data_IF_341856467124
#
_entry.id   IF_341856467124
#
_cell.length_a   1.000
_cell.length_b   1.000
_cell.length_c   1.000
_cell.angle_alpha   90.00
_cell.angle_beta   90.00
_cell.angle_gamma   90.00
#
_symmetry.space_group_name_H-M   'P 1'
#
loop_
_entity.id
_entity.type
_entity.pdbx_description
1 polymer ?
#
# COMPACT_ATOMS: atom_id res chain seq x y z
N UNK A 1 20.80 -3.63 22.00
CA UNK A 1 19.95 -2.71 21.85
C UNK A 1 20.67 -0.90 21.81
N UNK A 2 20.34 -0.26 21.10
CA UNK A 2 21.44 1.03 21.49
C UNK A 2 20.50 1.84 22.06
N UNK A 3 20.94 2.31 23.36
CA UNK A 3 19.98 3.16 23.85
C UNK A 3 20.32 4.93 23.19
N UNK A 4 19.50 5.59 23.27
CA UNK A 4 18.67 7.28 22.99
C UNK A 4 20.06 7.71 23.62
N UNK A 5 20.94 8.60 22.80
CA UNK A 5 21.62 9.58 23.56
C UNK A 5 21.18 11.00 23.40
N UNK A 6 21.53 11.61 24.17
CA UNK A 6 21.21 13.57 24.22
C UNK A 6 22.42 13.75 24.43
N UNK A 7 22.29 14.46 23.18
CA UNK A 7 23.43 15.26 22.61
C UNK A 7 23.47 16.85 23.70
N UNK A 8 25.17 17.58 23.57
CA UNK A 8 24.95 19.04 24.12
C UNK A 8 24.11 20.17 23.96
N UNK A 9 23.02 19.63 23.00
CA UNK A 9 22.11 20.25 22.53
C UNK A 9 20.65 20.01 22.78
N UNK A 10 20.56 18.99 23.99
CA UNK A 10 19.31 18.32 24.57
C UNK A 10 18.54 17.27 23.09
N UNK A 11 19.23 17.45 22.11
CA UNK A 11 18.83 16.30 21.20
C UNK A 11 18.41 15.19 21.31
N UNK A 12 17.74 14.29 21.28
CA UNK A 12 17.75 12.50 21.36
C UNK A 12 18.59 12.03 20.15
N UNK A 13 19.68 11.83 19.97
CA UNK A 13 19.99 10.91 18.71
C UNK A 13 19.79 9.38 19.17
N UNK A 14 19.37 8.68 18.19
CA UNK A 14 18.94 7.32 17.84
C UNK A 14 20.36 6.57 17.42
N UNK A 15 20.78 5.31 17.54
CA UNK A 15 21.71 4.46 17.79
C UNK A 15 21.26 3.67 16.31
N UNK A 16 22.23 3.48 15.69
CA UNK A 16 21.89 2.58 14.50
C UNK A 16 20.80 1.69 14.87
N UNK A 17 20.15 1.18 13.68
CA UNK A 17 19.30 -0.03 13.84
C UNK A 17 18.15 -0.16 14.95
N UNK A 18 17.91 1.19 15.48
CA UNK A 18 16.50 1.53 16.12
C UNK A 18 15.55 2.36 15.67
N UNK A 19 14.66 1.63 15.92
CA UNK A 19 13.15 2.32 15.67
C UNK A 19 12.19 2.44 16.32
N UNK A 20 11.48 3.64 17.26
CA UNK A 20 10.54 4.18 18.05
C UNK A 20 9.43 4.61 17.80
N UNK A 21 8.26 3.64 18.33
CA UNK A 21 6.89 4.43 17.73
C UNK A 21 6.06 4.45 19.23
N UNK A 22 5.76 5.79 19.16
CA UNK A 22 4.42 5.92 20.76
C UNK A 22 3.47 6.56 20.19
N UNK A 23 2.50 6.09 20.96
CA UNK A 23 1.22 6.44 20.98
C UNK A 23 1.03 8.23 21.23
N UNK A 24 1.61 8.87 21.45
CA UNK A 24 1.74 10.51 22.32
C UNK A 24 3.03 10.94 22.05
N UNK A 25 3.47 12.03 22.21
CA UNK A 25 4.52 12.91 22.95
C UNK A 25 4.51 12.91 24.17
N UNK A 26 5.15 13.32 24.95
CA UNK A 26 5.58 13.50 26.58
C UNK A 26 4.36 14.37 27.02
N UNK A 27 4.26 15.58 26.09
CA UNK A 27 3.34 16.75 26.46
C UNK A 27 1.62 16.51 26.03
N UNK A 28 1.38 15.15 25.65
CA UNK A 28 -0.12 15.24 25.13
C UNK A 28 -0.47 13.49 25.50
N UNK A 29 -2.06 13.51 26.55
CA UNK A 29 -2.28 12.33 26.73
C UNK A 29 -2.89 11.53 25.56
N UNK A 30 -2.72 10.38 25.68
CA UNK A 30 -2.82 9.14 25.29
C UNK A 30 -4.09 9.08 25.05
N UNK A 31 -5.36 9.33 23.65
CA UNK A 31 -6.46 8.47 23.93
C UNK A 31 -7.03 7.41 23.53
N UNK A 32 -8.08 7.17 24.83
CA UNK A 32 -8.51 6.18 25.28
C UNK A 32 -10.40 6.35 24.86
N UNK A 33 -10.92 4.86 23.92
CA UNK A 33 -12.02 4.91 23.57
C UNK A 33 -12.67 3.52 24.22
N UNK A 34 -13.54 3.80 24.61
CA UNK A 34 -14.63 2.10 25.18
C UNK A 34 -13.25 1.32 26.77
N UNK A 35 -12.51 1.57 26.97
CA UNK A 35 -11.38 1.04 27.54
C UNK A 35 -10.17 0.71 26.96
N UNK A 36 -10.37 1.58 26.06
CA UNK A 36 -8.61 0.97 25.08
C UNK A 36 -8.44 1.98 24.79
N UNK A 37 -7.15 2.04 24.50
CA UNK A 37 -6.09 3.08 23.64
C UNK A 37 -6.07 2.73 22.52
N UNK A 38 -6.73 3.84 21.78
CA UNK A 38 -6.75 3.99 20.24
C UNK A 38 -5.58 3.03 19.59
N UNK A 39 -4.57 4.03 20.04
CA UNK A 39 -2.95 3.56 19.22
C UNK A 39 -2.77 1.85 19.44
N UNK A 40 -3.25 1.43 20.63
CA UNK A 40 -3.07 0.02 20.36
C UNK A 40 -3.61 -0.89 19.68
N UNK A 41 -5.00 -0.40 19.23
CA UNK A 41 -5.91 -0.75 18.93
C UNK A 41 -5.19 -0.49 17.20
N UNK A 42 -5.67 0.49 17.24
CA UNK A 42 -4.86 0.56 15.27
C UNK A 42 -3.46 0.25 15.05
N UNK A 43 -2.61 -0.31 16.00
CA UNK A 43 -1.47 -1.43 15.99
C UNK A 43 -1.81 -2.71 15.69
N UNK A 44 -2.62 -3.00 16.20
CA UNK A 44 -3.30 -4.16 16.31
C UNK A 44 -4.04 -4.78 14.84
N UNK A 45 -5.13 -3.74 14.26
CA UNK A 45 -5.36 -3.60 13.18
C UNK A 45 -4.08 -3.57 11.81
N UNK A 46 -3.54 -2.65 12.45
CA UNK A 46 -2.20 -2.74 11.57
C UNK A 46 -1.72 -4.24 11.20
N UNK A 47 -1.18 -4.46 12.32
CA UNK A 47 -0.33 -5.97 12.30
C UNK A 47 -1.41 -7.29 12.38
N UNK A 48 -2.37 -6.65 11.86
CA UNK A 48 -3.65 -7.91 11.31
C UNK A 48 -3.78 -7.96 9.80
N UNK A 49 -3.01 -6.93 9.33
CA UNK A 49 -2.92 -6.65 7.60
C UNK A 49 -3.01 -5.32 7.49
N UNK A 50 -4.02 -4.59 7.95
CA UNK A 50 -4.24 -3.04 7.22
C UNK A 50 -3.16 -2.21 7.17
N UNK A 51 -1.54 -2.73 7.40
CA UNK A 51 -0.29 -2.05 7.16
C UNK A 51 0.02 -2.91 6.19
N UNK A 52 -0.15 -3.94 5.76
CA UNK A 52 0.39 -4.84 4.93
C UNK A 52 1.04 -3.95 3.19
N UNK A 53 1.87 -4.25 2.62
CA UNK A 53 2.23 -3.95 1.59
C UNK A 53 1.64 -5.09 0.26
N UNK A 54 1.89 -4.77 -0.75
CA UNK A 54 1.33 -5.83 -1.89
C UNK A 54 2.25 -7.19 -1.49
N UNK A 55 3.17 -7.67 -0.81
CA UNK A 55 3.34 -8.91 -0.31
C UNK A 55 3.42 -9.31 0.31
N UNK A 56 2.18 -8.71 1.13
CA UNK A 56 1.82 -9.19 2.97
C UNK A 56 2.82 -8.82 4.07
N UNK A 57 4.04 -7.70 3.73
CA UNK A 57 4.84 -7.78 4.32
C UNK A 57 4.20 -6.43 5.27
N UNK A 58 4.73 -6.41 6.58
CA UNK A 58 4.20 -5.48 7.41
C UNK A 58 5.47 -4.65 8.70
N UNK A 59 5.56 -3.55 8.34
CA UNK A 59 6.80 -2.84 8.69
C UNK A 59 6.54 -2.14 9.45
N UNK A 60 7.57 -0.99 10.47
CA UNK A 60 7.46 -0.07 11.55
C UNK A 60 7.15 0.93 10.63
N UNK A 61 7.66 1.37 9.59
CA UNK A 61 6.88 2.13 8.39
C UNK A 61 5.53 2.55 8.22
N UNK A 62 5.53 1.03 7.57
CA UNK A 62 4.18 1.02 6.91
C UNK A 62 3.18 1.15 8.29
N UNK A 63 3.51 0.49 9.53
CA UNK A 63 2.31 0.67 10.61
C UNK A 63 2.26 2.39 10.85
N UNK A 64 3.00 2.88 10.74
CA UNK A 64 3.13 4.31 11.32
C UNK A 64 2.37 4.76 10.46
N UNK A 65 2.16 4.75 9.14
CA UNK A 65 1.36 5.27 7.91
C UNK A 65 0.37 5.12 8.41
N UNK A 66 0.04 3.71 8.26
CA UNK A 66 -1.29 3.01 8.96
C UNK A 66 -2.36 4.44 10.00
N UNK A 67 -1.60 4.08 10.69
CA UNK A 67 -1.84 4.55 12.18
C UNK A 67 -2.20 6.46 12.49
N UNK A 68 -1.06 6.84 10.90
CA UNK A 68 -1.11 8.35 11.18
C UNK A 68 -2.38 9.06 10.11
N UNK A 69 -2.43 8.16 9.13
CA UNK A 69 -3.71 8.23 8.23
C UNK A 69 -5.10 8.27 9.10
N UNK A 70 -5.14 7.23 9.68
CA UNK A 70 -6.55 6.89 11.03
C UNK A 70 -6.26 7.92 11.73
N UNK A 71 -5.72 8.17 12.55
CA UNK A 71 -5.95 9.76 13.01
C UNK A 71 -6.58 10.90 12.51
N UNK A 72 -7.21 11.58 13.01
CA UNK A 72 -7.96 12.70 12.55
C UNK A 72 -6.87 14.28 12.98
N UNK A 73 -6.87 15.12 12.05
CA UNK A 73 -5.77 16.48 12.66
C UNK A 73 -6.06 16.80 13.66
N UNK A 74 -6.59 16.74 14.61
CA UNK A 74 -6.87 16.98 15.74
C UNK A 74 -6.69 16.07 17.25
N UNK A 75 -7.12 14.64 16.65
CA UNK A 75 -6.30 13.63 17.44
C UNK A 75 -4.77 13.84 18.07
N UNK A 76 -4.52 12.44 19.13
CA UNK A 76 -2.85 12.50 19.65
C UNK A 76 -2.44 12.20 17.72
N UNK A 77 -1.22 12.54 18.26
CA UNK A 77 0.22 12.30 16.98
C UNK A 77 0.88 11.34 17.74
N UNK A 78 0.77 10.18 17.14
CA UNK A 78 1.97 9.13 17.11
C UNK A 78 3.60 9.80 16.98
N UNK A 79 4.46 9.56 17.96
CA UNK A 79 6.01 9.89 17.67
C UNK A 79 6.70 8.39 16.91
N UNK A 80 6.86 9.27 15.82
CA UNK A 80 7.78 8.24 15.00
C UNK A 80 9.27 8.70 14.93
N UNK A 81 10.24 7.65 15.63
CA UNK A 81 11.50 7.61 15.52
C UNK A 81 12.39 6.97 14.99
N UNK A 82 13.48 6.95 13.89
CA UNK A 82 13.72 5.76 13.09
C UNK A 82 15.56 5.90 12.61
N UNK A 83 16.50 5.26 13.32
CA UNK A 83 17.54 5.62 12.31
C UNK A 83 18.04 3.76 11.57
N UNK A 84 17.43 3.46 10.94
CA UNK A 84 17.50 2.19 9.91
C UNK A 84 17.88 2.34 8.61
N UNK A 85 18.39 2.06 7.78
CA UNK A 85 18.88 1.93 6.26
C UNK A 85 17.97 1.18 5.58
N UNK A 86 16.84 0.32 6.19
CA UNK A 86 15.92 -0.59 5.28
C UNK A 86 15.33 -1.46 6.86
N UNK A 87 13.76 -0.99 6.81
CA UNK A 87 12.63 -2.02 7.71
C UNK A 87 13.04 -3.03 7.47
N UNK A 88 12.62 -3.82 8.56
CA UNK A 88 12.42 -5.59 8.61
C UNK A 88 11.08 -5.45 8.61
N UNK A 89 10.44 -6.82 8.21
CA UNK A 89 9.03 -7.00 7.80
C UNK A 89 8.86 -7.94 9.44
N UNK A 90 8.03 -6.94 10.24
CA UNK A 90 7.83 -7.39 11.78
C UNK A 90 6.08 -8.34 11.49
N UNK A 91 5.61 -8.65 10.55
CA UNK A 91 5.05 -10.02 10.05
C UNK A 91 4.80 -10.24 8.78
N UNK A 92 4.24 -11.11 8.35
CA UNK A 92 4.10 -11.44 7.12
C UNK A 92 2.46 -11.93 6.59
N UNK A 93 1.66 -11.54 6.25
CA UNK A 93 0.17 -11.70 6.33
C UNK A 93 -0.02 -11.57 4.72
N UNK A 94 -1.51 -12.47 4.33
CA UNK A 94 -2.35 -12.86 3.46
C UNK A 94 -1.82 -11.69 2.07
N UNK A 95 -1.11 -11.02 1.22
CA UNK A 95 -0.81 -10.82 0.48
C UNK A 95 -2.82 -10.20 -0.47
N UNK A 96 -2.71 -8.75 -0.58
CA UNK A 96 -4.43 -8.19 -1.28
C UNK A 96 -4.46 -8.62 -2.36
N UNK A 97 -3.37 -8.89 -3.28
CA UNK A 97 -3.11 -9.68 -4.31
C UNK A 97 -2.24 -10.95 -4.63
N UNK A 98 -3.32 -12.09 -4.69
CA UNK A 98 -2.68 -13.79 -4.94
C UNK A 98 -1.00 -13.03 -5.30
N UNK A 99 -0.19 -14.00 -5.31
CA UNK A 99 1.69 -13.54 -6.07
C UNK A 99 1.29 -14.15 -7.16
N UNK A 100 1.01 -15.09 -7.71
CA UNK A 100 0.59 -15.42 -8.90
C UNK A 100 -0.11 -15.00 -9.97
N UNK A 101 -1.21 -14.09 -9.37
CA UNK A 101 -2.00 -12.96 -10.32
C UNK A 101 -0.66 -12.19 -10.55
N UNK A 102 -0.12 -11.10 -9.47
CA UNK A 102 0.88 -10.34 -9.40
C UNK A 102 1.90 -10.26 -10.32
N UNK A 103 2.02 -11.75 -10.50
CA UNK A 103 3.67 -12.06 -11.52
C UNK A 103 3.33 -12.35 -12.95
N UNK A 104 2.08 -12.19 -13.08
CA UNK A 104 1.72 -11.81 -14.69
C UNK A 104 1.55 -10.74 -15.12
N UNK A 105 1.87 -9.56 -14.27
CA UNK A 105 2.25 -7.96 -14.91
C UNK A 105 3.18 -8.40 -15.77
N UNK A 106 4.34 -9.00 -15.77
CA UNK A 106 5.33 -9.07 -16.85
C UNK A 106 4.23 -9.84 -18.56
N UNK A 107 3.60 -10.13 -18.18
CA UNK A 107 2.59 -11.58 -19.31
C UNK A 107 1.86 -10.37 -20.37
N UNK A 108 1.26 -9.60 -19.12
CA UNK A 108 0.59 -8.46 -19.77
C UNK A 108 1.14 -7.29 -20.21
N UNK A 109 2.01 -7.01 -19.76
CA UNK A 109 2.56 -5.44 -20.25
C UNK A 109 3.92 -5.97 -20.86
N UNK A 110 4.39 -5.82 -21.78
CA UNK A 110 5.76 -6.70 -22.52
C UNK A 110 6.85 -5.59 -22.40
N UNK A 111 5.87 -4.29 -22.50
CA UNK A 111 7.12 -3.23 -21.46
C UNK A 111 6.21 -2.46 -20.52
N UNK A 112 7.21 -1.71 -20.19
CA UNK A 112 6.61 -0.74 -18.73
C UNK A 112 5.92 0.39 -19.23
N UNK A 113 6.37 0.85 -20.11
CA UNK A 113 5.71 2.02 -20.70
C UNK A 113 4.58 1.52 -21.59
N UNK A 114 4.26 0.27 -21.73
CA UNK A 114 3.09 -0.02 -23.09
C UNK A 114 2.07 0.71 -22.42
N UNK A 115 0.95 1.07 -23.16
CA UNK A 115 -0.70 1.15 -23.06
C UNK A 115 -1.29 -0.02 -23.73
N UNK A 116 -2.20 -0.75 -23.00
CA UNK A 116 -2.70 -1.86 -23.51
C UNK A 116 -4.13 -1.41 -23.93
N UNK A 117 -4.33 -1.54 -25.52
CA UNK A 117 -5.83 -1.07 -25.94
C UNK A 117 -6.85 -2.04 -25.33
N UNK A 118 -7.65 -1.21 -25.26
CA UNK A 118 -8.91 -1.61 -24.48
C UNK A 118 -9.74 -1.89 -25.32
N UNK A 119 -11.17 -2.75 -25.63
CA UNK A 119 -12.11 -2.86 -26.28
C UNK A 119 -13.86 -3.31 -25.34
N UNK A 120 -14.63 -3.34 -26.14
CA UNK A 120 -15.90 -4.20 -25.52
C UNK A 120 -15.71 -5.56 -25.31
N UNK A 121 -14.68 -6.75 -26.04
CA UNK A 121 -14.62 -7.48 -25.61
C UNK A 121 -13.93 -8.47 -24.29
N UNK A 122 -13.39 -7.13 -23.70
CA UNK A 122 -12.94 -7.19 -22.18
C UNK A 122 -14.00 -7.36 -21.09
N UNK A 123 -15.03 -6.90 -21.47
CA UNK A 123 -15.87 -6.43 -20.31
C UNK A 123 -16.86 -7.98 -20.53
N UNK A 124 -17.06 -8.58 -19.88
CA UNK A 124 -18.37 -9.75 -19.56
C UNK A 124 -19.78 -9.48 -19.58
N UNK A 125 -19.99 -8.01 -19.55
CA UNK A 125 -21.57 -7.89 -19.56
C UNK A 125 -21.30 -6.76 -20.98
N UNK A 126 -20.67 -7.06 -21.85
CA UNK A 126 -20.69 -6.17 -23.33
C UNK A 126 -21.67 -7.38 -23.88
N UNK A 127 -21.90 -6.94 -25.45
CA UNK A 127 -22.72 -7.79 -26.32
C UNK A 127 -21.50 -8.78 -27.15
N UNK A 128 -20.10 -8.48 -27.19
CA UNK A 128 -19.44 -9.43 -27.99
C UNK A 128 -18.16 -9.47 -27.01
N UNK A 129 -18.25 -10.36 -25.52
CA UNK A 129 -17.01 -10.63 -24.95
C UNK A 129 -16.11 -11.93 -25.63
N UNK A 130 -14.72 -11.68 -25.05
CA UNK A 130 -14.34 -12.59 -25.66
C UNK A 130 -13.30 -13.29 -24.23
N UNK A 131 -13.50 -14.47 -23.75
CA UNK A 131 -12.87 -15.33 -22.25
C UNK A 131 -11.72 -14.76 -22.21
N UNK A 132 -10.46 -14.79 -23.08
CA UNK A 132 -9.04 -14.49 -22.83
C UNK A 132 -9.22 -12.98 -22.52
N UNK A 133 -9.77 -11.97 -23.26
CA UNK A 133 -9.61 -10.54 -23.17
C UNK A 133 -10.56 -10.47 -21.28
N UNK A 134 -11.48 -11.24 -20.93
CA UNK A 134 -12.28 -11.03 -19.58
C UNK A 134 -11.27 -11.53 -18.66
N UNK A 135 -10.74 -12.63 -19.59
CA UNK A 135 -9.43 -13.05 -18.02
C UNK A 135 -8.72 -12.07 -17.55
N UNK A 136 -7.95 -11.44 -18.71
CA UNK A 136 -6.86 -10.28 -18.87
C UNK A 136 -7.78 -9.06 -18.08
N UNK A 137 -8.89 -8.95 -18.54
CA UNK A 137 -9.83 -7.74 -17.66
C UNK A 137 -9.11 -7.84 -15.90
N UNK A 138 -10.41 -8.82 -15.88
CA UNK A 138 -10.35 -9.56 -14.19
C UNK A 138 -8.75 -9.05 -13.73
N UNK A 139 -7.87 -9.36 -14.57
CA UNK A 139 -6.42 -9.21 -13.71
C UNK A 139 -6.14 -7.63 -13.72
N UNK A 140 -6.21 -6.80 -14.73
CA UNK A 140 -6.39 -5.84 -14.80
C UNK A 140 -6.85 -4.89 -13.77
N UNK A 141 -8.31 -4.94 -13.40
CA UNK A 141 -9.34 -4.16 -12.25
C UNK A 141 -8.61 -4.83 -11.15
N UNK A 142 -8.15 -5.79 -10.68
CA UNK A 142 -7.40 -6.23 -9.40
C UNK A 142 -6.28 -5.22 -9.48
N UNK A 143 -5.40 -5.13 -10.39
CA UNK A 143 -4.28 -3.78 -10.37
C UNK A 143 -4.44 -2.62 -9.97
N UNK A 144 -5.50 -2.18 -10.82
CA UNK A 144 -6.26 -0.83 -10.97
C UNK A 144 -6.71 -0.49 -9.35
N UNK A 145 -7.03 -1.81 -8.75
CA UNK A 145 -7.55 -1.85 -7.20
C UNK A 145 -6.57 -1.22 -6.17
N UNK A 146 -5.16 -2.08 -6.73
CA UNK A 146 -4.30 -1.63 -6.06
C UNK A 146 -3.42 -0.63 -6.24
N UNK A 147 -3.91 0.16 -7.13
CA UNK A 147 -2.62 1.13 -7.87
C UNK A 147 -2.01 0.33 -8.82
N UNK A 148 -1.80 -0.18 -9.55
CA UNK A 148 -0.68 -0.91 -9.87
C UNK A 148 -1.48 -0.43 -11.53
N UNK A 149 -2.25 -0.12 -12.12
CA UNK A 149 -2.66 0.06 -13.21
C UNK A 149 -3.41 1.42 -13.06
N UNK A 150 -3.91 2.45 -13.99
CA UNK A 150 -4.86 3.14 -14.43
C UNK A 150 -5.52 2.90 -15.33
N UNK A 151 -6.25 3.71 -16.04
CA UNK A 151 -7.50 3.33 -17.08
C UNK A 151 -6.31 5.10 -18.02
N UNK A 152 -6.93 4.80 -18.94
CA UNK A 152 -6.68 6.33 -20.02
C UNK A 152 -7.42 6.92 -20.94
N UNK A 153 -7.65 8.22 -20.81
CA UNK A 153 -9.45 8.56 -21.14
C UNK A 153 -10.25 8.79 -20.51
N UNK A 154 -10.34 7.64 -19.45
CA UNK A 154 -11.77 7.36 -18.93
C UNK A 154 -11.41 7.06 -17.16
N UNK A 155 -12.44 7.74 -16.30
CA UNK A 155 -11.82 7.60 -14.85
C UNK A 155 -11.21 6.42 -14.48
N UNK A 156 -12.49 5.30 -14.82
CA UNK A 156 -13.17 3.84 -14.94
C UNK A 156 -12.56 2.64 -15.34
N UNK A 157 -11.97 1.91 -15.44
CA UNK A 157 -11.61 0.71 -16.22
C UNK A 157 -13.18 0.36 -17.28
N UNK A 158 -14.00 0.20 -16.52
CA UNK A 158 -14.99 -0.47 -17.64
C UNK A 158 -16.00 0.57 -18.36
N UNK A 159 -15.21 1.93 -18.47
CA UNK A 159 -15.67 2.92 -19.55
C UNK A 159 -14.43 2.66 -20.28
N UNK A 160 -13.20 2.54 -20.07
CA UNK A 160 -11.98 2.78 -20.57
C UNK A 160 -12.41 1.36 -21.80
N UNK A 161 -12.60 -0.05 -21.19
CA UNK A 161 -12.85 -0.81 -22.07
C UNK A 161 -14.68 -0.99 -23.32
N UNK A 162 -15.46 -0.15 -22.59
CA UNK A 162 -16.55 -0.18 -23.34
C UNK A 162 -16.42 0.98 -24.46
N UNK A 163 -15.43 2.03 -24.16
CA UNK A 163 -15.13 2.90 -24.68
C UNK A 163 -14.02 2.81 -25.75
N UNK A 164 -13.21 1.49 -25.66
CA UNK A 164 -12.40 1.39 -26.91
C UNK A 164 -10.90 2.46 -25.99
N UNK A 165 -10.97 2.47 -25.08
CA UNK A 165 -9.74 3.56 -24.40
C UNK A 165 -8.24 2.29 -23.87
N UNK A 166 -7.24 3.18 -23.44
CA UNK A 166 -6.52 2.52 -23.11
C UNK A 166 -6.32 2.26 -21.70
N UNK A 167 -5.02 0.98 -21.01
CA UNK A 167 -4.90 1.64 -20.00
C UNK A 167 -3.57 0.98 -19.42
N UNK A 168 -2.84 1.56 -18.77
CA UNK A 168 -1.24 1.67 -17.88
C UNK A 168 -0.78 1.73 -17.08
N UNK A 169 0.54 1.49 -16.95
CA UNK A 169 1.31 1.22 -15.45
C UNK A 169 1.26 2.25 -14.91
N UNK A 170 1.53 2.71 -13.49
CA UNK A 170 1.34 3.50 -12.68
C UNK A 170 2.98 3.34 -12.34
N UNK A 171 3.29 4.65 -11.61
CA UNK A 171 4.62 4.46 -10.87
C UNK A 171 4.88 3.58 -10.22
N UNK A 172 3.86 2.86 -8.88
CA UNK A 172 3.84 2.20 -8.43
C UNK A 172 4.12 0.56 -9.44
N UNK A 173 3.04 0.10 -10.21
CA UNK A 173 3.15 -0.41 -11.21
C UNK A 173 4.48 -0.81 -11.92
N UNK A 174 4.95 0.13 -12.74
CA UNK A 174 6.44 0.29 -13.37
C UNK A 174 7.31 -1.01 -12.44
N UNK A 175 7.10 -0.29 -11.18
CA UNK A 175 8.47 -0.69 -9.78
C UNK A 175 7.84 -2.45 -9.66
N UNK A 176 7.02 -2.62 -9.97
CA UNK A 176 6.47 -4.09 -9.76
C UNK A 176 6.91 -5.00 -10.78
N UNK A 177 7.06 -4.17 -11.80
CA UNK A 177 7.08 -5.26 -13.64
C UNK A 177 8.48 -5.86 -13.44
N UNK A 178 9.76 -4.33 -12.72
CA UNK A 178 10.44 -4.44 -12.70
C UNK A 178 11.15 -5.35 -12.13
N UNK A 179 10.95 -5.85 -11.09
CA UNK A 179 10.93 -6.90 -9.87
C UNK A 179 11.01 -8.27 -10.17
#
# INVERSE_FOLDING_TARGET
FGTPSINNNGLAQLSDGLTILTASKDSESALEINGGGVFTGLLADALYGGASDLRGNITPGSIYSYIDQALGAWDQRPVFKTNVTKFVSLRQTTPPIPLDELRKIKELFSDATEEIQLDPSFEPSSNCPNEDNCEKFRILQKYNRINLVIPVGEEHMYYAAINSKTCKLTAKGYHYWRL
#
